data_IF_260793710209
#
_entry.id   IF_260793710209
#
_cell.length_a   1.000
_cell.length_b   1.000
_cell.length_c   1.000
_cell.angle_alpha   90.00
_cell.angle_beta   90.00
_cell.angle_gamma   90.00
#
_symmetry.space_group_name_H-M   'P 1'
#
loop_
_entity.id
_entity.type
_entity.pdbx_description
1 polymer ?
#
# COMPACT_ATOMS: atom_id res chain seq x y z
N UNK A 1 41.38 -4.91 -45.54
CA UNK A 1 40.58 -4.89 -46.46
C UNK A 1 40.74 -5.36 -48.15
N UNK A 2 40.51 -6.67 -47.78
CA UNK A 2 40.94 -7.49 -49.38
C UNK A 2 39.73 -8.57 -49.62
N UNK A 3 39.05 -9.33 -48.44
CA UNK A 3 38.26 -9.56 -48.83
C UNK A 3 37.29 -9.43 -49.59
N UNK A 4 36.56 -8.31 -49.59
CA UNK A 4 35.00 -8.25 -49.97
C UNK A 4 35.50 -7.90 -51.78
N UNK A 5 37.07 -7.74 -52.38
CA UNK A 5 37.67 -6.93 -53.68
C UNK A 5 37.20 -8.47 -54.47
N UNK A 6 36.97 -9.66 -54.19
CA UNK A 6 37.23 -10.81 -54.86
C UNK A 6 35.73 -11.76 -54.65
N UNK A 7 34.82 -11.20 -54.38
CA UNK A 7 33.04 -11.94 -54.33
C UNK A 7 32.40 -11.35 -55.26
N UNK A 8 32.30 -12.45 -56.38
CA UNK A 8 31.02 -11.98 -57.57
C UNK A 8 29.87 -11.18 -56.52
N UNK A 9 29.97 -10.24 -57.64
CA UNK A 9 28.40 -9.45 -57.42
C UNK A 9 27.52 -9.74 -56.71
N UNK A 10 27.02 -10.96 -57.04
CA UNK A 10 25.87 -11.78 -56.29
C UNK A 10 26.08 -12.05 -54.95
N UNK A 11 27.30 -12.76 -54.74
CA UNK A 11 27.28 -12.23 -52.96
C UNK A 11 27.50 -11.27 -52.25
N UNK A 12 28.28 -10.01 -52.70
CA UNK A 12 28.62 -9.02 -52.03
C UNK A 12 27.09 -8.42 -51.74
N UNK A 13 25.61 -8.48 -53.22
CA UNK A 13 24.18 -8.09 -52.78
C UNK A 13 23.84 -9.18 -51.64
N UNK A 14 23.80 -10.71 -51.39
CA UNK A 14 23.80 -11.45 -50.44
C UNK A 14 24.24 -11.16 -48.95
N UNK A 15 25.77 -10.53 -49.34
CA UNK A 15 25.99 -10.33 -47.91
C UNK A 15 25.76 -8.85 -47.40
N UNK A 16 25.19 -7.99 -48.17
CA UNK A 16 24.62 -6.65 -47.30
C UNK A 16 23.16 -7.46 -46.83
N UNK A 17 22.32 -8.08 -48.14
CA UNK A 17 21.06 -8.02 -47.43
C UNK A 17 21.09 -8.95 -46.04
N UNK A 18 22.12 -10.41 -45.65
CA UNK A 18 22.46 -11.20 -45.09
C UNK A 18 22.47 -9.85 -43.43
N UNK A 19 23.37 -8.81 -43.69
CA UNK A 19 23.99 -8.04 -42.75
C UNK A 19 22.36 -7.23 -42.11
N UNK A 20 21.81 -6.53 -42.85
CA UNK A 20 20.63 -6.32 -42.85
C UNK A 20 19.40 -6.88 -41.92
N UNK A 21 19.05 -8.63 -42.26
CA UNK A 21 18.78 -9.20 -42.31
C UNK A 21 19.12 -9.72 -40.53
N UNK A 22 20.27 -9.61 -40.25
CA UNK A 22 21.05 -9.78 -38.99
C UNK A 22 20.37 -8.48 -38.18
N UNK A 23 21.11 -7.38 -38.43
CA UNK A 23 20.32 -6.25 -37.76
C UNK A 23 18.58 -6.20 -37.21
N UNK A 24 17.74 -6.43 -38.32
CA UNK A 24 16.40 -6.85 -37.73
C UNK A 24 16.11 -7.89 -36.82
N UNK A 25 16.94 -8.84 -37.09
CA UNK A 25 16.59 -10.10 -35.81
C UNK A 25 17.23 -9.11 -35.16
N UNK A 26 18.21 -8.64 -34.37
CA UNK A 26 18.88 -8.33 -33.04
C UNK A 26 18.14 -7.18 -32.80
N UNK A 27 17.38 -6.18 -33.67
CA UNK A 27 16.41 -5.28 -33.42
C UNK A 27 14.74 -5.69 -33.03
N UNK A 28 14.48 -6.73 -33.66
CA UNK A 28 13.43 -7.86 -33.18
C UNK A 28 13.92 -8.50 -31.75
N UNK A 29 14.72 -8.80 -31.10
CA UNK A 29 14.98 -9.18 -29.83
C UNK A 29 15.53 -8.21 -29.08
N UNK A 30 16.06 -6.82 -29.09
CA UNK A 30 16.05 -5.80 -27.90
C UNK A 30 14.35 -5.36 -27.75
N UNK A 31 13.70 -5.30 -29.04
CA UNK A 31 12.06 -4.87 -28.49
C UNK A 31 11.61 -5.93 -28.01
N UNK A 32 11.90 -7.30 -27.99
CA UNK A 32 10.82 -8.19 -27.65
C UNK A 32 10.84 -8.13 -25.78
N UNK A 33 12.52 -7.95 -25.32
CA UNK A 33 13.47 -8.04 -24.34
C UNK A 33 12.75 -6.74 -23.75
N UNK A 34 12.21 -5.65 -24.49
CA UNK A 34 12.43 -4.39 -23.73
C UNK A 34 10.93 -4.04 -23.32
N UNK A 35 10.12 -4.28 -24.28
CA UNK A 35 8.45 -4.81 -24.21
C UNK A 35 8.56 -5.74 -22.82
N UNK A 36 8.49 -6.83 -22.92
CA UNK A 36 8.67 -7.41 -21.53
C UNK A 36 9.14 -7.52 -20.05
N UNK A 37 9.87 -6.23 -20.31
CA UNK A 37 10.50 -5.30 -19.06
C UNK A 37 9.32 -4.24 -18.67
N UNK A 38 9.05 -3.76 -20.12
CA UNK A 38 8.08 -2.49 -19.61
C UNK A 38 6.79 -3.10 -19.00
N UNK A 39 5.90 -4.16 -19.84
CA UNK A 39 5.02 -4.65 -19.36
C UNK A 39 4.88 -5.09 -17.65
N UNK A 40 5.75 -6.15 -17.47
CA UNK A 40 6.11 -6.22 -15.86
C UNK A 40 6.02 -5.11 -15.38
N UNK A 41 7.02 -4.06 -15.14
CA UNK A 41 6.48 -2.65 -14.82
C UNK A 41 5.43 -1.80 -14.53
N UNK A 42 4.89 -1.95 -15.68
CA UNK A 42 3.18 -1.16 -16.08
C UNK A 42 2.16 -1.76 -14.97
N UNK A 43 2.26 -3.90 -15.13
CA UNK A 43 1.70 -3.86 -14.01
C UNK A 43 1.42 -3.72 -12.49
N UNK A 44 3.08 -3.70 -12.13
CA UNK A 44 3.46 -3.31 -10.92
C UNK A 44 3.24 -1.96 -10.56
N UNK A 45 2.89 -0.86 -11.34
CA UNK A 45 2.86 0.35 -10.91
C UNK A 45 1.01 0.83 -11.15
N UNK A 46 0.49 -0.61 -12.04
CA UNK A 46 -0.67 0.03 -11.99
C UNK A 46 -1.64 -0.44 -11.07
N UNK A 47 -1.41 -2.08 -10.88
CA UNK A 47 -1.93 -3.19 -10.16
C UNK A 47 -1.94 -3.18 -8.66
N UNK A 48 -0.61 -2.98 -8.20
CA UNK A 48 -0.26 -2.99 -7.10
C UNK A 48 -0.16 -1.62 -6.24
N UNK A 49 1.02 -0.68 -6.78
CA UNK A 49 1.65 0.56 -6.11
C UNK A 49 0.57 1.37 -5.77
N UNK A 50 0.02 1.36 -6.83
CA UNK A 50 -0.99 2.88 -6.58
C UNK A 50 -2.83 2.15 -5.67
N UNK A 51 -2.83 1.03 -5.66
CA UNK A 51 -3.94 0.58 -4.50
C UNK A 51 -3.35 0.57 -3.58
N UNK A 52 -2.33 0.25 -3.48
CA UNK A 52 -1.97 0.04 -1.79
C UNK A 52 -1.24 1.47 -0.81
N UNK A 53 -0.73 2.69 -1.98
CA UNK A 53 -0.66 3.87 -1.42
C UNK A 53 -2.47 4.49 -0.93
N UNK A 54 -3.66 4.19 -1.65
CA UNK A 54 -5.05 4.04 -1.27
C UNK A 54 -5.28 3.51 -0.03
N UNK A 55 -5.25 2.16 -0.11
CA UNK A 55 -5.13 1.84 1.25
C UNK A 55 -4.84 2.27 2.64
N UNK A 56 -3.19 2.58 2.36
CA UNK A 56 -2.73 3.14 3.63
C UNK A 56 -3.50 3.81 4.32
N UNK A 57 -4.02 5.26 3.78
CA UNK A 57 -4.24 6.51 3.54
C UNK A 57 -5.70 6.33 3.97
N UNK A 58 -6.15 5.59 3.34
CA UNK A 58 -8.06 5.40 4.09
C UNK A 58 -7.72 4.69 5.48
N UNK A 59 -6.75 3.57 5.53
CA UNK A 59 -6.37 3.23 6.91
C UNK A 59 -6.09 4.18 8.00
N UNK A 60 -5.36 5.46 7.58
CA UNK A 60 -4.91 6.26 8.17
C UNK A 60 -5.83 7.18 8.86
N UNK A 61 -6.95 7.33 7.59
CA UNK A 61 -8.11 8.52 8.06
C UNK A 61 -9.30 8.03 8.53
N UNK A 62 -8.98 6.39 8.58
CA UNK A 62 -10.46 5.48 9.11
C UNK A 62 -9.80 5.33 11.01
N UNK A 63 -8.70 5.31 10.99
CA UNK A 63 -8.47 5.13 12.28
C UNK A 63 -8.39 6.19 12.93
N UNK A 64 -8.22 7.17 12.44
CA UNK A 64 -8.10 9.31 13.10
C UNK A 64 -9.63 9.05 13.66
N UNK A 65 -10.63 8.81 12.49
CA UNK A 65 -11.85 8.99 12.46
C UNK A 65 -12.12 7.98 13.62
N UNK A 66 -12.06 7.14 14.03
CA UNK A 66 -12.50 6.17 15.30
C UNK A 66 -11.67 6.93 16.37
N UNK A 67 -10.82 7.28 16.58
CA UNK A 67 -10.45 7.70 17.39
C UNK A 67 -11.24 9.29 17.83
N UNK A 68 -11.33 9.59 17.04
CA UNK A 68 -11.92 11.40 16.89
C UNK A 68 -13.57 10.86 17.47
N UNK A 69 -14.09 10.01 17.24
CA UNK A 69 -15.45 9.46 17.04
C UNK A 69 -15.64 8.79 18.89
N UNK A 70 -14.38 8.22 19.35
CA UNK A 70 -14.14 8.32 20.97
C UNK A 70 -14.16 9.65 21.99
N UNK A 71 -13.27 10.62 20.88
CA UNK A 71 -13.30 11.65 21.53
C UNK A 71 -14.65 12.69 22.29
N UNK A 72 -15.31 11.97 21.18
CA UNK A 72 -16.48 12.66 20.59
C UNK A 72 -17.83 11.78 21.77
N UNK A 73 -17.42 10.73 21.89
CA UNK A 73 -18.89 10.05 23.35
C UNK A 73 -18.40 11.13 24.43
N UNK A 74 -17.24 11.38 24.96
CA UNK A 74 -16.99 11.70 25.76
C UNK A 74 -17.53 13.33 26.35
N UNK A 75 -18.14 13.48 25.04
CA UNK A 75 -19.07 14.80 24.67
C UNK A 75 -20.19 14.65 24.63
N UNK A 76 -20.67 13.69 24.04
CA UNK A 76 -22.05 13.10 23.70
C UNK A 76 -23.35 13.95 24.57
N UNK A 77 -24.58 14.29 24.12
CA UNK A 77 -25.23 15.04 25.33
C UNK A 77 -26.28 14.10 25.73
N UNK A 78 -26.05 12.85 25.53
CA UNK A 78 -27.50 11.80 25.66
C UNK A 78 -27.11 10.28 25.17
N UNK A 79 -27.35 9.39 25.79
CA UNK A 79 -27.43 7.81 25.64
C UNK A 79 -27.14 7.49 23.76
N UNK A 80 -28.45 8.36 23.36
CA UNK A 80 -28.92 8.18 22.00
C UNK A 80 -27.88 8.46 20.90
N UNK A 81 -27.12 9.69 21.59
CA UNK A 81 -25.69 10.17 20.52
C UNK A 81 -24.59 9.22 20.69
N UNK A 82 -24.36 8.76 21.62
CA UNK A 82 -23.07 7.68 22.49
C UNK A 82 -23.54 6.89 21.53
N UNK A 83 -24.77 6.06 21.17
CA UNK A 83 -25.12 4.81 20.52
C UNK A 83 -24.99 5.40 19.07
N UNK A 84 -25.16 6.40 18.60
CA UNK A 84 -24.98 6.68 17.20
C UNK A 84 -23.61 6.68 16.58
N UNK A 85 -22.80 6.91 17.52
CA UNK A 85 -21.39 7.47 17.32
C UNK A 85 -20.79 6.03 17.27
N UNK A 86 -21.00 5.03 18.36
CA UNK A 86 -20.42 3.53 18.36
C UNK A 86 -21.08 3.04 17.13
N UNK A 87 -22.12 3.25 16.92
CA UNK A 87 -22.64 2.45 15.46
C UNK A 87 -21.92 2.94 14.34
N UNK A 88 -21.45 4.06 14.18
CA UNK A 88 -20.79 4.82 13.03
C UNK A 88 -19.18 4.35 12.94
N UNK A 89 -19.00 4.41 14.68
CA UNK A 89 -17.54 3.73 15.06
C UNK A 89 -17.12 2.23 14.31
N UNK A 90 -18.19 1.31 14.77
CA UNK A 90 -18.27 0.32 14.62
C UNK A 90 -18.14 -0.13 12.92
N UNK A 91 -18.82 0.93 11.86
CA UNK A 91 -18.91 1.11 10.24
C UNK A 91 -17.77 1.10 10.16
N UNK A 92 -16.85 2.24 10.59
CA UNK A 92 -15.74 2.76 9.99
C UNK A 92 -14.61 1.43 10.66
N UNK A 93 -14.82 0.69 11.47
CA UNK A 93 -13.65 -0.80 12.23
C UNK A 93 -14.01 -1.36 10.87
N UNK A 94 -15.53 -1.48 10.37
CA UNK A 94 -15.23 -2.87 9.67
C UNK A 94 -14.72 -2.47 8.32
N UNK A 95 -14.33 -1.28 8.08
CA UNK A 95 -13.72 -0.84 6.69
C UNK A 95 -12.05 -1.11 6.96
N UNK A 96 -11.77 -0.72 7.73
CA UNK A 96 -10.21 -0.34 8.38
C UNK A 96 -9.91 -2.37 8.52
N UNK A 97 -10.66 -3.42 8.59
CA UNK A 97 -10.52 -4.84 8.86
C UNK A 97 -10.99 -5.28 7.53
N UNK A 98 -11.64 -4.39 6.33
CA UNK A 98 -11.98 -4.65 4.77
C UNK A 98 -10.11 -4.52 4.06
N UNK A 99 -10.18 -2.93 4.52
CA UNK A 99 -8.76 -2.67 4.24
C UNK A 99 -7.26 -3.33 4.43
N UNK A 100 -7.57 -3.80 5.60
CA UNK A 100 -6.41 -4.90 6.19
C UNK A 100 -6.33 -6.13 5.12
N UNK A 101 -7.34 -6.81 4.94
CA UNK A 101 -7.24 -8.07 4.13
C UNK A 101 -7.46 -7.50 2.70
N UNK A 102 -7.69 -6.53 2.47
CA UNK A 102 -7.45 -6.09 0.44
C UNK A 102 -5.90 -5.35 0.79
N UNK A 103 -5.02 -5.12 2.05
CA UNK A 103 -3.97 -4.71 1.70
C UNK A 103 -2.98 -6.01 1.76
N UNK A 104 -3.09 -6.94 2.83
CA UNK A 104 -2.70 -8.31 2.87
C UNK A 104 -2.74 -9.29 1.84
N UNK A 105 -3.85 -8.94 0.99
CA UNK A 105 -3.91 -9.82 -0.50
C UNK A 105 -2.68 -9.21 -1.73
N UNK A 106 -2.70 -7.99 -1.54
CA UNK A 106 -1.96 -7.16 -1.99
C UNK A 106 -0.29 -7.16 -2.11
N UNK A 107 0.10 -7.96 -0.95
CA UNK A 107 1.79 -8.03 -0.67
C UNK A 107 1.84 -9.78 -1.46
N UNK A 108 2.92 -9.00 -2.08
CA UNK A 108 3.52 -10.57 -2.63
C UNK A 108 4.60 -11.39 -1.75
N UNK A 109 4.77 -12.79 -2.04
CA UNK A 109 4.98 -13.37 -0.94
C UNK A 109 6.87 -13.28 -0.64
N UNK A 110 7.34 -12.36 -1.46
CA UNK A 110 9.19 -12.13 -0.97
C UNK A 110 9.21 -10.78 -0.82
N UNK A 111 7.99 -10.13 -0.45
CA UNK A 111 8.27 -8.54 0.04
C UNK A 111 8.33 -8.50 1.31
N UNK A 112 9.19 -9.14 1.95
CA UNK A 112 9.21 -9.20 3.68
C UNK A 112 9.20 -7.38 4.64
N UNK A 113 10.01 -6.94 3.73
CA UNK A 113 9.76 -5.54 4.38
C UNK A 113 8.31 -4.89 4.41
N UNK A 114 7.61 -5.07 3.34
CA UNK A 114 5.55 -4.43 3.45
C UNK A 114 5.71 -5.29 4.05
N UNK A 115 5.45 -6.53 3.93
CA UNK A 115 4.71 -7.00 5.02
C UNK A 115 4.98 -7.09 6.57
N UNK A 116 6.45 -6.65 6.95
CA UNK A 116 6.46 -6.54 8.39
C UNK A 116 6.18 -5.07 8.72
N UNK A 117 6.13 -4.39 8.08
CA UNK A 117 5.58 -3.01 8.29
C UNK A 117 4.20 -2.62 8.34
N UNK A 118 3.09 -3.58 7.33
CA UNK A 118 1.59 -4.01 7.11
C UNK A 118 1.34 -4.53 8.95
N UNK A 119 2.29 -5.45 9.46
CA UNK A 119 1.80 -6.42 10.54
C UNK A 119 2.07 -5.29 11.72
N UNK A 120 3.20 -4.15 11.53
CA UNK A 120 3.43 -3.42 12.92
C UNK A 120 1.82 -3.12 12.87
N UNK A 121 1.36 -2.01 11.77
CA UNK A 121 0.01 -1.47 11.65
C UNK A 121 -0.92 -2.26 12.38
N UNK A 122 -1.14 -3.59 11.67
CA UNK A 122 -2.19 -3.99 12.48
C UNK A 122 -2.66 -4.62 13.80
N UNK A 123 -0.56 -4.96 14.21
CA UNK A 123 -0.86 -5.24 15.41
C UNK A 123 -1.13 -4.50 16.36
N UNK A 124 -0.47 -3.03 16.35
CA UNK A 124 -0.95 -2.06 17.02
C UNK A 124 -2.49 -1.61 17.17
N UNK A 125 -2.65 -1.70 15.77
CA UNK A 125 -4.56 -1.28 15.51
C UNK A 125 -5.16 -2.11 16.37
N UNK A 126 -5.08 -3.61 16.79
CA UNK A 126 -5.83 -4.83 17.55
C UNK A 126 -5.35 -4.50 19.05
N UNK A 127 -4.19 -4.04 19.41
CA UNK A 127 -3.50 -3.57 20.47
C UNK A 127 -4.31 -2.29 20.97
N UNK A 128 -4.94 -1.78 20.63
CA UNK A 128 -6.10 0.20 20.93
C UNK A 128 -6.78 -0.36 20.97
N UNK A 129 -7.30 -1.19 19.78
CA UNK A 129 -8.73 -1.98 20.34
C UNK A 129 -9.34 -2.64 21.77
N UNK A 130 -8.25 -3.70 21.25
CA UNK A 130 -8.23 -4.83 23.06
C UNK A 130 -8.17 -3.96 24.54
N UNK A 131 -6.84 -2.31 24.01
CA UNK A 131 -7.16 -1.79 25.37
C UNK A 131 -8.31 -1.29 26.01
N UNK A 132 -9.39 -0.59 24.86
CA UNK A 132 -10.37 0.29 24.66
C UNK A 132 -11.48 -0.96 24.73
N UNK A 133 -11.48 -2.21 24.76
CA UNK A 133 -12.45 -3.49 25.21
C UNK A 133 -13.78 -2.59 26.00
N UNK A 134 -13.59 -1.95 27.49
CA UNK A 134 -14.28 -1.56 28.05
C UNK A 134 -14.62 -0.12 27.93
N UNK A 135 -14.87 0.41 26.82
CA UNK A 135 -14.35 1.92 26.72
C UNK A 135 -16.45 2.12 26.40
N UNK A 136 -16.58 1.85 25.68
CA UNK A 136 -18.34 1.67 25.34
C UNK A 136 -19.18 1.19 26.14
N UNK A 137 -18.92 0.43 27.17
CA UNK A 137 -19.41 -0.28 28.25
C UNK A 137 -19.31 0.84 29.48
N UNK A 138 -18.15 1.57 29.71
CA UNK A 138 -17.64 3.20 30.49
C UNK A 138 -18.69 4.46 30.14
N UNK A 139 -18.74 4.58 28.75
CA UNK A 139 -19.92 5.36 28.04
C UNK A 139 -21.17 5.42 28.45
N UNK A 140 -21.79 4.52 28.11
CA UNK A 140 -22.91 3.84 28.00
C UNK A 140 -23.54 3.70 29.68
N UNK A 141 -22.72 3.53 30.41
CA UNK A 141 -23.16 3.22 32.43
C UNK A 141 -22.72 4.62 32.80
N UNK A 142 -22.59 6.01 31.86
CA UNK A 142 -22.20 7.55 32.12
C UNK A 142 -21.09 7.24 33.28
N UNK A 143 -19.80 6.72 33.00
CA UNK A 143 -18.58 6.70 34.15
C UNK A 143 -17.52 7.25 32.74
N UNK A 144 -17.94 8.67 32.74
CA UNK A 144 -16.86 9.22 31.82
C UNK A 144 -15.83 9.36 32.35
N UNK A 145 -15.45 9.22 33.57
CA UNK A 145 -14.26 9.75 34.04
C UNK A 145 -13.29 8.14 33.32
N UNK A 146 -13.52 7.12 33.60
CA UNK A 146 -13.54 6.02 33.16
C UNK A 146 -13.10 5.76 31.95
N UNK A 147 -13.82 5.95 31.00
CA UNK A 147 -13.86 5.90 29.35
C UNK A 147 -12.87 6.99 29.21
N UNK A 148 -12.68 7.77 29.94
CA UNK A 148 -11.77 8.85 29.03
C UNK A 148 -10.10 8.56 29.93
N UNK A 149 -9.91 8.27 30.95
CA UNK A 149 -9.20 7.92 31.69
C UNK A 149 -8.46 6.67 31.07
N UNK A 150 -9.64 5.64 30.23
CA UNK A 150 -8.97 4.39 29.35
C UNK A 150 -8.74 5.22 28.11
N UNK A 151 -9.50 5.73 27.22
CA UNK A 151 -8.89 6.72 26.23
C UNK A 151 -7.83 7.25 25.92
N UNK A 152 -7.07 7.99 27.58
CA UNK A 152 -5.97 8.74 27.79
C UNK A 152 -4.76 7.59 28.01
N UNK A 153 -5.02 6.08 28.26
CA UNK A 153 -3.94 5.43 28.64
C UNK A 153 -3.51 4.63 27.20
N UNK A 154 -4.22 4.94 25.82
CA UNK A 154 -4.04 4.55 25.00
C UNK A 154 -3.39 5.34 23.80
N UNK A 155 -2.94 6.61 24.73
CA UNK A 155 -2.08 7.52 23.59
C UNK A 155 -1.02 6.94 23.14
N UNK A 156 -0.02 6.79 23.49
CA UNK A 156 0.98 5.89 23.28
C UNK A 156 1.03 4.77 22.16
N UNK A 157 0.09 4.17 22.08
CA UNK A 157 -0.47 2.88 21.40
C UNK A 157 -0.89 4.08 20.01
N UNK A 158 -1.22 4.78 19.99
CA UNK A 158 -2.24 5.17 18.88
C UNK A 158 -0.94 6.11 18.50
N UNK A 159 0.03 6.59 18.67
CA UNK A 159 0.96 7.29 18.83
C UNK A 159 1.84 6.42 17.93
N UNK A 160 1.79 5.38 18.38
CA UNK A 160 2.64 4.07 17.49
C UNK A 160 2.16 3.41 16.04
N UNK A 161 0.53 3.61 15.93
CA UNK A 161 -0.16 3.46 14.90
C UNK A 161 0.04 4.72 13.77
N UNK A 162 0.16 5.55 14.17
CA UNK A 162 0.91 6.95 13.44
C UNK A 162 1.87 6.67 12.93
N UNK A 163 2.77 6.67 13.71
CA UNK A 163 4.28 6.33 13.26
C UNK A 163 4.57 5.11 11.82
N UNK A 164 3.69 4.05 12.64
CA UNK A 164 3.68 2.72 11.86
C UNK A 164 3.42 3.24 10.45
N UNK A 165 1.56 3.99 10.79
CA UNK A 165 0.81 3.66 9.05
C UNK A 165 1.81 5.10 8.13
N UNK A 166 2.80 6.01 8.77
CA UNK A 166 3.20 6.63 8.09
C UNK A 166 4.70 6.29 7.18
N UNK A 167 5.35 4.90 7.93
CA UNK A 167 6.29 4.40 8.26
C UNK A 167 5.89 3.73 6.78
N UNK A 168 5.05 3.04 6.74
CA UNK A 168 3.98 2.29 5.55
C UNK A 168 3.82 3.01 4.23
N UNK A 169 3.22 4.00 4.52
CA UNK A 169 3.34 5.24 3.40
C UNK A 169 4.44 5.42 2.81
N UNK A 170 5.66 5.62 3.33
CA UNK A 170 6.83 6.24 3.13
C UNK A 170 7.35 5.42 1.96
N UNK A 171 6.74 4.21 2.45
CA UNK A 171 7.57 2.34 1.80
C UNK A 171 7.10 2.64 0.53
N UNK A 172 5.63 2.43 0.58
CA UNK A 172 4.79 2.45 -0.74
C UNK A 172 5.13 3.87 -1.26
N UNK A 173 5.32 4.93 -1.15
CA UNK A 173 5.72 5.85 -2.20
C UNK A 173 7.45 5.69 -2.75
N UNK A 174 8.23 5.01 -1.56
CA UNK A 174 9.53 4.83 -2.11
C UNK A 174 9.43 3.79 -3.34
N UNK A 175 8.45 2.95 -2.91
CA UNK A 175 8.52 1.93 -4.10
C UNK A 175 7.75 2.49 -5.44
N UNK A 176 6.65 3.42 -5.51
CA UNK A 176 6.24 3.81 -6.77
C UNK A 176 7.25 5.17 -7.23
N UNK A 177 8.26 5.70 -6.58
CA UNK A 177 9.22 6.61 -6.99
C UNK A 177 10.35 5.90 -7.78
N UNK A 178 11.00 4.58 -7.08
CA UNK A 178 11.88 3.77 -7.74
C UNK A 178 11.42 3.11 -9.15
N UNK A 179 10.15 2.67 -8.95
CA UNK A 179 9.73 2.05 -10.02
C UNK A 179 9.51 3.41 -11.31
N UNK A 180 8.97 4.57 -10.79
CA UNK A 180 8.68 5.77 -11.86
C UNK A 180 10.22 5.75 -12.44
N UNK A 181 11.73 6.28 -11.73
CA UNK A 181 12.56 6.57 -12.37
C UNK A 181 13.44 5.14 -13.01
N UNK A 182 13.11 3.95 -13.08
CA UNK A 182 13.02 2.76 -14.15
C UNK A 182 12.76 2.92 -15.09
N UNK A 183 11.45 3.82 -15.54
CA UNK A 183 10.85 3.79 -16.72
C UNK A 183 11.55 5.40 -17.41
N UNK A 184 12.52 6.02 -17.47
CA UNK A 184 13.42 6.83 -17.50
C UNK A 184 13.92 6.67 -17.71
#
# INVERSE_FOLDING_TARGET
MSFLKNLAIRNKIALSFSIIALVNIAFGLYIYLSINSIEKKVWELTDTTLPSLMLVNDLKYNMASVRRGQLGILSAANDSAINAEIEWMNGIEKKIQEEFASYEQSIWDDDHADREKFLAVKNYWQTYLRDLQSFNNHALSHDIDKAANQLASTLATYEKIEAAVDELLQFNVSYANENRTTLT
#
